data_IF_065776125325
#
_entry.id   IF_065776125325
#
_cell.length_a   1.000
_cell.length_b   1.000
_cell.length_c   1.000
_cell.angle_alpha   90.00
_cell.angle_beta   90.00
_cell.angle_gamma   90.00
#
_symmetry.space_group_name_H-M   'P 1'
#
loop_
_entity.id
_entity.type
_entity.pdbx_description
1 polymer ?
#
# COMPACT_ATOMS: atom_id res chain seq x y z
N UNK A 1 -4.67 -14.53 3.92
CA UNK A 1 -3.38 -14.11 4.49
C UNK A 1 -3.26 -12.93 4.35
N UNK A 2 -3.68 -12.26 3.13
CA UNK A 2 -3.40 -10.80 2.80
C UNK A 2 -3.16 -9.36 4.08
N UNK A 3 -4.88 -9.83 4.44
CA UNK A 3 -5.37 -9.00 5.57
C UNK A 3 -4.60 -9.26 7.26
N UNK A 4 -4.55 -10.27 7.16
CA UNK A 4 -3.53 -10.49 8.60
C UNK A 4 -1.79 -9.99 8.81
N UNK A 5 -1.46 -9.91 7.24
CA UNK A 5 -0.53 -9.08 7.27
C UNK A 5 -0.35 -7.91 7.21
N UNK A 6 -1.69 -6.93 6.79
CA UNK A 6 -1.58 -5.58 6.23
C UNK A 6 -2.32 -5.05 7.64
N UNK A 7 -2.89 -6.03 8.39
CA UNK A 7 -3.24 -5.86 9.92
C UNK A 7 -1.97 -5.52 10.46
N UNK A 8 -1.58 -6.74 10.83
CA UNK A 8 -0.18 -6.95 11.37
C UNK A 8 1.05 -5.56 10.52
N UNK A 9 1.23 -5.31 9.94
CA UNK A 9 2.03 -3.78 9.68
C UNK A 9 0.94 -2.72 9.98
N UNK A 10 0.03 -2.42 9.71
CA UNK A 10 -0.94 -1.50 10.49
C UNK A 10 -0.88 -1.36 11.99
N UNK A 11 -0.84 -2.25 12.63
CA UNK A 11 -0.99 -1.94 14.24
C UNK A 11 0.91 -1.82 14.39
N UNK A 12 1.91 -2.38 13.70
CA UNK A 12 3.13 -1.87 13.84
C UNK A 12 3.23 -0.35 13.61
N UNK A 13 2.76 0.09 12.42
CA UNK A 13 2.79 1.28 12.14
C UNK A 13 2.36 2.76 13.18
N UNK A 14 1.07 1.99 13.93
CA UNK A 14 0.51 2.75 15.00
C UNK A 14 0.78 2.83 16.27
N UNK A 15 1.71 1.66 16.86
CA UNK A 15 2.72 1.47 18.10
C UNK A 15 4.03 1.90 17.98
N UNK A 16 4.48 1.07 16.81
CA UNK A 16 6.44 1.33 16.67
C UNK A 16 6.70 2.72 15.87
N UNK A 17 5.74 3.68 14.72
CA UNK A 17 5.41 4.48 13.93
C UNK A 17 6.21 3.90 12.73
N UNK A 18 6.72 4.49 11.96
CA UNK A 18 6.81 4.06 10.49
C UNK A 18 7.88 3.96 10.15
N UNK A 19 9.21 3.48 10.75
CA UNK A 19 10.42 2.78 10.35
C UNK A 19 10.04 1.51 9.57
N UNK A 20 10.96 1.59 8.72
CA UNK A 20 10.66 1.11 7.01
C UNK A 20 12.19 -0.06 7.21
N UNK A 21 12.80 0.29 8.05
CA UNK A 21 14.05 -0.65 7.89
C UNK A 21 13.93 -2.06 9.22
N UNK A 22 13.03 -1.80 9.97
CA UNK A 22 12.49 -2.55 10.47
C UNK A 22 12.20 -4.34 10.13
N UNK A 23 12.99 -5.18 10.21
CA UNK A 23 12.54 -6.27 9.46
C UNK A 23 11.04 -6.94 9.52
N UNK A 24 10.37 -6.91 9.87
CA UNK A 24 9.39 -6.76 10.30
C UNK A 24 8.11 -6.49 9.33
N UNK A 25 8.73 -4.74 8.79
CA UNK A 25 8.27 -4.41 8.18
C UNK A 25 8.12 -5.36 6.70
N UNK A 26 9.69 -5.29 6.36
CA UNK A 26 9.57 -5.92 4.72
C UNK A 26 9.08 -7.64 4.96
N UNK A 27 9.02 -8.13 6.12
CA UNK A 27 8.33 -9.77 6.11
C UNK A 27 6.40 -10.06 6.03
N UNK A 28 5.75 -8.43 6.60
CA UNK A 28 4.60 -7.96 6.69
C UNK A 28 4.24 -7.66 4.94
N UNK A 29 5.11 -6.55 3.83
CA UNK A 29 4.89 -6.37 3.03
C UNK A 29 4.87 -7.67 2.21
N UNK A 30 6.02 -8.69 2.37
CA UNK A 30 6.09 -9.73 1.51
C UNK A 30 5.18 -10.81 1.72
N UNK A 31 4.52 -10.88 2.52
CA UNK A 31 3.78 -11.64 2.80
C UNK A 31 2.42 -11.53 2.65
N UNK A 32 1.90 -9.57 2.33
CA UNK A 32 0.89 -9.37 1.65
C UNK A 32 0.69 -9.32 0.09
N UNK A 33 2.26 -9.39 -0.69
CA UNK A 33 2.52 -9.61 -1.93
C UNK A 33 2.09 -10.99 -2.20
N UNK A 34 2.52 -12.22 -1.71
CA UNK A 34 2.70 -13.16 -1.48
C UNK A 34 0.84 -14.00 -1.62
N UNK A 35 0.32 -13.41 -0.86
CA UNK A 35 -0.80 -13.43 -0.91
C UNK A 35 -1.76 -13.29 -1.70
N UNK A 36 -1.70 -11.66 -2.25
CA UNK A 36 -2.27 -11.10 -3.27
C UNK A 36 -1.58 -11.35 -5.00
N UNK A 37 -0.73 -12.50 -5.10
CA UNK A 37 -0.40 -12.69 -6.26
C UNK A 37 -0.98 -13.73 -6.45
N UNK A 38 -1.79 -14.49 -5.43
CA UNK A 38 -2.25 -16.23 -5.52
C UNK A 38 -3.82 -15.75 -6.20
N UNK A 39 -4.78 -14.28 -5.93
CA UNK A 39 -5.61 -13.58 -6.27
C UNK A 39 -5.49 -13.69 -8.02
N UNK A 40 -6.42 -14.52 -8.57
CA UNK A 40 -6.74 -14.23 -10.05
C UNK A 40 -6.99 -12.85 -10.37
N UNK A 41 -6.84 -12.35 -11.67
CA UNK A 41 -7.16 -10.90 -12.16
C UNK A 41 -8.40 -11.43 -12.60
N UNK A 42 -9.47 -10.52 -12.06
CA UNK A 42 -10.62 -10.35 -12.54
C UNK A 42 -11.51 -10.92 -11.43
N UNK A 43 -10.84 -11.59 -10.32
CA UNK A 43 -11.37 -12.37 -9.11
C UNK A 43 -12.53 -11.39 -8.05
N UNK A 44 -13.90 -11.97 -8.30
CA UNK A 44 -15.07 -11.29 -7.56
C UNK A 44 -14.63 -10.68 -6.36
N UNK A 45 -13.32 -10.89 -5.59
CA UNK A 45 -12.57 -10.79 -4.37
C UNK A 45 -11.41 -9.34 -4.28
N UNK A 46 -11.00 -9.13 -5.65
CA UNK A 46 -9.57 -7.77 -5.81
C UNK A 46 -10.75 -6.29 -5.19
N UNK A 47 -11.82 -6.15 -5.53
CA UNK A 47 -12.10 -4.94 -4.56
C UNK A 47 -12.05 -5.31 -2.85
N UNK A 48 -11.74 -6.40 -2.48
CA UNK A 48 -11.03 -6.30 -0.78
C UNK A 48 -9.64 -5.97 -1.02
N UNK A 49 -8.82 -6.34 -1.92
CA UNK A 49 -7.53 -5.97 -1.63
C UNK A 49 -6.95 -4.58 -1.96
N UNK A 50 -7.69 -3.47 -1.73
CA UNK A 50 -7.14 -2.25 -1.79
C UNK A 50 -6.69 -1.72 -0.50
N UNK A 51 -6.96 -2.40 0.48
CA UNK A 51 -6.48 -2.23 2.20
C UNK A 51 -5.15 -2.75 2.29
N UNK A 52 -5.18 -4.04 1.67
CA UNK A 52 -3.66 -4.58 1.86
C UNK A 52 -2.60 -3.96 0.52
N UNK A 53 -3.11 -3.57 -0.34
CA UNK A 53 -2.18 -3.28 -1.36
C UNK A 53 -1.64 -1.80 -0.85
N UNK A 54 -2.52 -0.91 -0.70
CA UNK A 54 -2.55 0.76 -0.01
C UNK A 54 -1.22 -0.41 1.41
N UNK A 55 -1.31 -0.82 2.44
CA UNK A 55 -0.86 -1.10 3.59
C UNK A 55 0.54 -1.43 2.62
N UNK A 56 0.78 -2.38 1.60
CA UNK A 56 2.26 -2.79 0.93
C UNK A 56 2.92 -1.79 0.30
N UNK A 57 1.87 -0.86 -0.05
CA UNK A 57 2.17 0.65 -1.02
C UNK A 57 3.49 1.15 -0.19
N UNK A 58 2.47 1.33 0.69
CA UNK A 58 2.93 2.81 1.92
C UNK A 58 4.14 1.96 2.32
N UNK A 59 4.75 0.68 2.42
CA UNK A 59 5.68 0.36 3.32
C UNK A 59 6.81 -0.54 2.37
N UNK A 60 6.40 -0.54 1.07
CA UNK A 60 7.54 -1.48 0.38
C UNK A 60 8.77 -0.05 -0.27
N UNK A 61 9.72 -0.93 0.26
CA UNK A 61 11.07 -0.21 -0.70
C UNK A 61 11.76 -0.46 -1.70
N UNK A 62 11.55 -1.78 -2.31
CA UNK A 62 11.71 -2.68 -3.22
C UNK A 62 11.08 -2.63 -4.72
N UNK A 63 11.68 -2.27 -6.12
CA UNK A 63 10.87 -2.08 -6.76
C UNK A 63 10.27 -2.73 -7.29
N UNK A 64 10.54 -4.22 -7.76
CA UNK A 64 9.45 -5.42 -7.93
C UNK A 64 8.30 -5.40 -7.04
N UNK A 65 7.95 -4.97 -5.89
CA UNK A 65 6.86 -4.70 -5.04
C UNK A 65 6.36 -3.57 -5.49
N UNK A 66 6.72 -2.32 -5.97
CA UNK A 66 5.98 -1.52 -6.67
C UNK A 66 4.92 -1.48 -8.01
N UNK A 67 5.96 -2.19 -8.94
CA UNK A 67 5.73 -3.07 -9.82
C UNK A 67 4.48 -3.42 -9.55
N UNK A 68 4.63 -4.73 -8.72
CA UNK A 68 3.30 -6.00 -8.52
C UNK A 68 2.39 -4.60 -8.11
N UNK A 69 2.32 -4.36 -6.98
CA UNK A 69 0.89 -3.59 -6.64
C UNK A 69 0.59 -2.60 -7.86
N UNK A 70 1.46 -1.63 -8.63
CA UNK A 70 0.97 -0.75 -9.40
C UNK A 70 0.23 -1.51 -10.21
N UNK A 71 0.70 -2.63 -11.15
CA UNK A 71 0.16 -3.46 -11.45
C UNK A 71 -1.40 -4.03 -11.48
N UNK A 72 -1.63 -4.33 -9.81
CA UNK A 72 -2.79 -4.64 -9.57
C UNK A 72 -3.85 -3.54 -9.47
N UNK A 73 -3.57 -2.23 -8.72
CA UNK A 73 -4.26 -0.85 -8.94
C UNK A 73 -4.68 -0.74 -9.98
N UNK A 74 -3.81 -1.03 -11.52
CA UNK A 74 -4.53 -0.10 -12.37
C UNK A 74 -5.20 -1.15 -13.09
N UNK A 75 -5.34 -2.45 -12.70
CA UNK A 75 -6.12 -3.66 -13.62
C UNK A 75 -7.54 -3.48 -12.33
N UNK A 76 -7.20 -2.98 -11.39
CA UNK A 76 -8.84 -2.64 -10.62
C UNK A 76 -9.51 -1.72 -11.13
N UNK A 77 -8.61 -0.43 -11.14
CA UNK A 77 -9.30 0.39 -11.72
C UNK A 77 -9.72 0.34 -12.68
N UNK A 78 -9.78 -0.39 -13.66
CA UNK A 78 -10.26 -0.48 -14.66
C UNK A 78 -11.40 -1.85 -14.72
N UNK A 79 -11.26 -2.48 -13.77
CA UNK A 79 -12.74 -3.84 -13.59
C UNK A 79 -13.46 -3.59 -12.69
N UNK A 80 -13.43 -2.85 -11.55
CA UNK A 80 -14.33 -2.50 -10.50
C UNK A 80 -14.96 -1.62 -10.58
N UNK A 81 -14.61 -0.62 -11.45
CA UNK A 81 -15.66 0.64 -11.59
C UNK A 81 -16.03 1.69 -10.55
N UNK A 82 -14.85 1.68 -9.36
CA UNK A 82 -15.03 2.63 -8.01
C UNK A 82 -14.03 2.93 -8.39
N UNK A 83 -13.94 4.77 -7.52
CA UNK A 83 -13.50 5.63 -7.75
C UNK A 83 -12.53 5.24 -6.43
N UNK A 84 -12.47 4.56 -5.68
CA UNK A 84 -11.47 4.43 -4.60
C UNK A 84 -10.28 4.04 -4.96
N UNK A 85 -10.26 2.75 -6.38
CA UNK A 85 -9.42 2.47 -6.58
C UNK A 85 -8.65 3.40 -7.20
N UNK A 86 -8.76 4.63 -7.52
CA UNK A 86 -8.06 5.14 -8.14
C UNK A 86 -7.37 6.24 -7.24
N UNK A 87 -7.81 6.65 -5.99
CA UNK A 87 -7.48 7.00 -4.89
C UNK A 87 -6.49 6.45 -4.25
N UNK A 88 -6.87 5.28 -3.98
CA UNK A 88 -5.59 4.59 -3.78
C UNK A 88 -4.67 3.90 -4.38
N UNK A 89 -4.70 4.42 -5.85
CA UNK A 89 -3.18 4.14 -6.38
C UNK A 89 -2.24 5.69 -6.26
N UNK A 90 -3.30 6.69 -6.47
CA UNK A 90 -2.47 8.10 -6.22
C UNK A 90 -1.72 8.27 -5.36
N UNK A 91 -2.76 8.07 -4.26
CA UNK A 91 -1.96 7.87 -2.92
C UNK A 91 -1.10 7.07 -2.59
N UNK A 92 -0.74 5.89 -2.86
CA UNK A 92 0.54 5.25 -3.29
C UNK A 92 1.83 5.39 -3.66
N UNK A 93 1.33 6.23 -4.91
CA UNK A 93 2.22 6.48 -6.14
C UNK A 93 3.30 7.72 -5.41
N UNK A 94 2.06 8.78 -4.75
CA UNK A 94 2.41 9.99 -4.02
C UNK A 94 3.72 9.60 -2.57
N UNK A 95 3.22 8.37 -2.39
CA UNK A 95 4.17 7.92 -1.07
C UNK A 95 5.21 7.56 -1.96
N UNK A 96 5.15 7.01 -2.95
CA UNK A 96 6.63 6.72 -3.80
C UNK A 96 7.74 7.93 -4.09
N UNK A 97 6.79 9.02 -4.90
CA UNK A 97 7.37 9.91 -5.49
C UNK A 97 8.32 10.79 -4.39
N UNK A 98 7.23 10.92 -3.03
CA UNK A 98 8.02 11.48 -1.63
C UNK A 98 9.22 11.19 -1.32
N UNK A 99 8.84 9.02 -1.16
CA UNK A 99 10.52 9.14 -0.83
C UNK A 99 11.71 8.70 -1.40
N UNK A 100 11.42 8.76 -2.96
CA UNK A 100 12.62 9.09 -3.54
C UNK A 100 13.12 10.42 -3.48
N UNK A 101 11.74 11.55 -3.47
CA UNK A 101 12.93 12.62 -3.01
C UNK A 101 13.46 13.19 -1.91
N UNK A 102 12.85 12.36 -0.89
CA UNK A 102 13.40 12.09 0.41
C UNK A 102 14.41 11.36 0.35
N UNK A 103 15.13 10.70 -0.28
CA UNK A 103 16.10 9.89 0.16
C UNK A 103 17.27 10.34 0.84
N UNK A 104 18.03 10.05 1.41
CA UNK A 104 19.50 10.67 2.14
C UNK A 104 18.76 11.86 3.26
N UNK A 105 17.81 12.33 3.55
CA UNK A 105 17.24 13.38 4.35
C UNK A 105 17.19 13.10 5.24
N UNK A 106 16.49 11.52 5.81
CA UNK A 106 15.70 11.04 6.82
C UNK A 106 14.63 11.07 7.10
N UNK A 107 13.99 12.14 5.91
CA UNK A 107 12.40 12.56 6.31
C UNK A 107 11.74 11.22 6.48
N UNK A 108 10.65 11.33 7.10
CA UNK A 108 9.74 10.30 6.92
C UNK A 108 8.79 10.53 6.27
N UNK A 109 8.50 9.60 5.34
CA UNK A 109 6.76 9.65 4.25
C UNK A 109 6.05 8.54 5.07
N UNK A 110 5.00 9.36 5.47
CA UNK A 110 3.92 8.81 6.39
C UNK A 110 2.56 8.72 5.18
N UNK A 111 2.41 7.64 4.71
CA UNK A 111 0.70 7.47 4.16
C UNK A 111 -0.20 7.74 4.60
N UNK A 112 -0.58 7.84 5.81
CA UNK A 112 -1.76 8.13 6.60
C UNK A 112 -2.21 9.72 6.30
N UNK A 113 -0.74 10.41 6.80
CA UNK A 113 -0.90 11.61 6.43
C UNK A 113 -0.91 12.52 5.19
N UNK A 114 -0.57 11.88 4.44
CA UNK A 114 -1.05 12.24 3.18
C UNK A 114 -2.51 12.08 2.97
N UNK A 115 -2.79 10.82 3.12
CA UNK A 115 -4.32 10.64 2.75
C UNK A 115 -4.81 11.21 3.86
N UNK A 116 -4.78 11.68 5.00
CA UNK A 116 -5.30 12.73 6.00
C UNK A 116 -5.44 14.37 5.50
N UNK A 117 -4.49 14.61 4.71
CA UNK A 117 -4.47 16.26 4.75
C UNK A 117 -4.50 16.79 3.21
N UNK A 118 -4.48 15.69 2.65
CA UNK A 118 -4.21 15.94 0.97
C UNK A 118 -5.01 15.01 -0.17
N UNK A 119 -5.96 14.25 0.94
CA UNK A 119 -6.86 13.32 -0.39
C UNK A 119 -8.22 13.24 0.27
N UNK A 120 -8.96 14.46 0.24
CA UNK A 120 -10.24 14.14 0.65
C UNK A 120 -10.90 13.22 0.12
N UNK A 121 -11.58 12.43 1.30
CA UNK A 121 -12.56 11.51 0.59
C UNK A 121 -12.24 10.04 0.53
N UNK A 122 -11.02 9.88 0.51
CA UNK A 122 -10.42 8.11 0.56
C UNK A 122 -10.41 7.77 2.20
N UNK A 123 -11.41 6.94 2.35
CA UNK A 123 -11.84 6.49 3.59
C UNK A 123 -11.18 4.48 3.18
N UNK A 124 -9.92 5.00 4.04
CA UNK A 124 -9.12 2.93 4.40
C UNK A 124 -9.17 3.04 5.98
N UNK A 125 -8.95 1.75 6.59
CA UNK A 125 -9.60 1.28 7.66
C UNK A 125 -8.23 0.79 8.17
#
# INVERSE_FOLDING_TARGET
MAFKYAIRLRLHQVVEGYELTDPKVGQFVQGIIDSVQRIRYGSPLESCLVFPLVMAGGACWQLEHRVVIQDRLLIMERTCGFGYIYNARDLVERVWSRRDQAEGTGAIVNWASIRYYEMNGLVLF
#
